data_IF_175390707224
#
_entry.id   IF_175390707224
#
_cell.length_a   1.000
_cell.length_b   1.000
_cell.length_c   1.000
_cell.angle_alpha   90.00
_cell.angle_beta   90.00
_cell.angle_gamma   90.00
#
_symmetry.space_group_name_H-M   'P 1'
#
loop_
_entity.id
_entity.type
_entity.pdbx_description
1 polymer ?
#
# COMPACT_ATOMS: atom_id res chain seq x y z
N UNK A 1 19.16 -15.92 17.70
CA UNK A 1 17.65 -16.10 17.40
C UNK A 1 17.59 -15.37 15.96
N UNK A 2 17.71 -16.54 15.02
CA UNK A 2 17.58 -15.85 13.78
C UNK A 2 16.18 -15.38 13.46
N UNK A 3 15.54 -14.31 12.87
CA UNK A 3 14.30 -13.93 12.94
C UNK A 3 13.99 -14.74 11.63
N UNK A 4 12.61 -15.40 12.41
CA UNK A 4 12.24 -16.27 11.29
C UNK A 4 11.04 -15.36 10.49
N UNK A 5 11.59 -15.22 9.26
CA UNK A 5 11.33 -14.65 8.03
C UNK A 5 9.89 -15.21 7.73
N UNK A 6 9.01 -14.80 7.75
CA UNK A 6 7.75 -14.42 7.30
C UNK A 6 7.58 -14.80 5.96
N UNK A 7 6.98 -15.91 5.58
CA UNK A 7 6.62 -16.00 3.61
C UNK A 7 5.88 -15.02 3.64
N UNK A 8 5.78 -13.84 3.07
CA UNK A 8 5.05 -12.84 2.21
C UNK A 8 3.79 -13.58 1.26
N UNK A 9 4.13 -15.37 1.45
CA UNK A 9 2.79 -16.40 0.57
C UNK A 9 1.72 -16.75 1.33
N UNK A 10 1.19 -16.15 2.44
CA UNK A 10 0.06 -15.74 2.63
C UNK A 10 -0.93 -14.51 2.47
N UNK A 11 -0.79 -13.64 2.15
CA UNK A 11 -1.28 -12.44 1.86
C UNK A 11 -1.63 -12.81 0.03
N UNK A 12 -3.47 -12.46 -0.39
CA UNK A 12 -3.78 -12.00 -1.08
C UNK A 12 -3.28 -11.24 -2.42
N UNK A 13 -3.20 -10.14 -2.22
CA UNK A 13 -2.86 -9.30 -3.11
C UNK A 13 -1.47 -8.31 -2.71
N UNK A 14 -0.69 -7.83 -3.23
CA UNK A 14 0.18 -6.50 -3.34
C UNK A 14 -0.29 -5.50 -4.33
N UNK A 15 -0.74 -4.20 -4.24
CA UNK A 15 -0.81 -3.31 -4.55
C UNK A 15 -0.08 -2.12 -4.93
N UNK A 16 0.37 -2.15 -5.91
CA UNK A 16 1.70 -0.77 -6.01
C UNK A 16 1.14 1.08 -5.94
N UNK A 17 1.06 1.52 -5.18
CA UNK A 17 0.39 3.17 -4.81
C UNK A 17 0.95 3.46 -4.10
N UNK A 18 1.55 4.69 -3.50
CA UNK A 18 1.85 5.70 -3.55
C UNK A 18 2.59 7.06 -2.99
N UNK A 19 2.21 8.31 -4.19
CA UNK A 19 3.05 9.53 -3.30
C UNK A 19 2.19 10.95 -2.90
N UNK A 20 2.81 11.86 -2.62
CA UNK A 20 2.41 13.33 -1.79
C UNK A 20 2.63 14.10 -2.65
N UNK A 21 1.85 15.41 -3.16
CA UNK A 21 1.85 16.82 -2.82
C UNK A 21 0.59 17.40 -2.34
N UNK A 22 1.02 18.31 -0.95
CA UNK A 22 -0.39 18.53 -0.53
C UNK A 22 -0.49 20.14 -1.07
N UNK A 23 -1.15 20.66 -1.61
CA UNK A 23 -1.57 21.92 -1.38
C UNK A 23 -2.46 22.23 0.01
N UNK A 24 -1.68 22.61 1.13
CA UNK A 24 -2.86 23.95 1.56
C UNK A 24 -2.69 25.35 0.84
N UNK A 25 -3.69 25.38 0.21
CA UNK A 25 -4.50 26.43 0.45
C UNK A 25 -5.90 26.81 0.55
N UNK A 26 -6.31 27.00 1.33
CA UNK A 26 -8.12 26.99 1.81
C UNK A 26 -8.56 26.42 1.89
N UNK A 27 -9.05 25.63 3.25
CA UNK A 27 -9.89 24.57 3.08
C UNK A 27 -9.95 24.34 4.72
N UNK A 28 -9.87 24.85 5.61
CA UNK A 28 -9.94 24.50 7.03
C UNK A 28 -10.94 23.15 7.51
N UNK A 29 -10.20 22.75 8.44
CA UNK A 29 -10.75 21.08 8.96
C UNK A 29 -10.95 20.00 8.07
N UNK A 30 -9.90 18.35 8.03
CA UNK A 30 -9.28 18.13 9.32
C UNK A 30 -8.56 17.21 9.27
N UNK A 31 -7.00 17.61 9.76
CA UNK A 31 -6.07 16.86 10.73
C UNK A 31 -5.89 17.26 11.78
N UNK A 32 -6.96 17.12 12.35
CA UNK A 32 -7.08 17.28 14.60
C UNK A 32 -7.68 15.60 14.83
N UNK A 33 -6.84 15.03 15.56
CA UNK A 33 -6.88 13.75 16.58
C UNK A 33 -8.04 13.27 17.00
N UNK A 34 -9.61 14.11 16.21
CA UNK A 34 -10.91 14.38 16.37
C UNK A 34 -11.62 13.38 15.03
N UNK A 35 -10.66 13.13 14.59
CA UNK A 35 -11.70 12.85 13.19
C UNK A 35 -11.71 11.01 13.64
N UNK A 36 -13.36 11.21 13.89
CA UNK A 36 -13.67 9.84 14.16
C UNK A 36 -13.61 8.26 13.30
N UNK A 37 -12.66 8.75 11.79
CA UNK A 37 -12.32 7.63 10.94
C UNK A 37 -11.18 7.14 11.59
N UNK A 38 -10.42 6.91 12.20
CA UNK A 38 -8.94 6.70 12.70
C UNK A 38 -8.80 6.51 14.09
N UNK A 39 -8.65 4.88 14.32
CA UNK A 39 -8.57 5.07 15.81
C UNK A 39 -7.42 4.16 15.91
N UNK A 40 -6.23 5.16 17.21
CA UNK A 40 -4.92 5.02 16.76
C UNK A 40 -5.05 3.25 17.54
N UNK A 41 -3.81 2.72 16.89
CA UNK A 41 -3.64 0.64 17.03
C UNK A 41 -2.26 1.05 17.31
N UNK A 42 -1.57 -0.22 18.11
CA UNK A 42 0.05 -0.13 18.84
C UNK A 42 -0.23 -1.20 19.45
N UNK A 43 0.78 -2.31 19.20
CA UNK A 43 0.90 -3.52 19.82
C UNK A 43 2.48 -3.39 19.56
N UNK A 44 2.95 -5.28 19.61
CA UNK A 44 4.97 -4.67 20.17
C UNK A 44 5.06 -4.62 18.60
N UNK A 45 6.31 -3.64 18.77
CA UNK A 45 6.99 -3.54 17.98
C UNK A 45 6.26 -2.62 16.62
N UNK A 46 5.05 -1.85 16.66
CA UNK A 46 4.60 -1.01 15.83
C UNK A 46 3.70 -0.25 16.01
N UNK A 47 3.48 0.75 15.67
CA UNK A 47 2.32 1.56 15.62
C UNK A 47 1.17 2.17 14.24
N UNK A 48 0.38 2.30 14.50
CA UNK A 48 -0.70 3.17 13.50
C UNK A 48 -2.10 3.11 13.86
N UNK A 49 -2.94 3.33 12.77
CA UNK A 49 -4.01 3.68 12.72
C UNK A 49 -5.25 2.43 11.82
N UNK A 50 -6.29 2.36 12.57
CA UNK A 50 -7.08 1.37 12.56
C UNK A 50 -8.74 2.61 11.69
N UNK A 51 -9.06 2.14 10.32
CA UNK A 51 -9.96 2.81 9.45
C UNK A 51 -11.03 1.78 9.23
N UNK A 52 -11.82 1.71 10.19
CA UNK A 52 -13.02 0.73 9.91
C UNK A 52 -13.79 1.09 8.58
N UNK A 53 -14.14 0.31 8.23
CA UNK A 53 -15.67 0.07 7.36
C UNK A 53 -16.76 0.69 7.95
N UNK A 54 -17.49 1.82 7.74
CA UNK A 54 -18.22 2.69 7.94
C UNK A 54 -19.36 2.33 6.51
N UNK A 55 -20.83 1.81 6.83
CA UNK A 55 -22.09 1.82 5.57
C UNK A 55 -21.90 3.40 4.98
N UNK A 56 -21.67 3.74 3.96
CA UNK A 56 -21.55 4.76 3.13
C UNK A 56 -22.51 4.84 1.93
N UNK A 57 -23.61 3.69 2.25
CA UNK A 57 -24.70 3.58 1.05
C UNK A 57 -25.46 4.53 1.03
N UNK A 58 -25.87 5.47 2.16
CA UNK A 58 -26.74 6.75 2.65
C UNK A 58 -25.93 7.68 3.58
N UNK A 59 -26.51 8.62 3.75
CA UNK A 59 -25.99 9.69 4.66
C UNK A 59 -26.80 9.66 5.97
N UNK A 60 -27.69 8.45 5.88
CA UNK A 60 -28.45 8.16 6.98
C UNK A 60 -27.48 6.81 7.90
N UNK A 61 -27.20 5.94 6.72
CA UNK A 61 -26.18 4.77 7.09
C UNK A 61 -25.03 5.59 7.65
N UNK A 62 -24.56 6.12 7.11
CA UNK A 62 -22.91 7.06 7.36
C UNK A 62 -23.14 7.69 9.00
N UNK A 63 -24.45 8.90 9.18
CA UNK A 63 -24.45 9.19 10.07
C UNK A 63 -24.52 7.74 11.22
N UNK A 64 -25.25 7.16 11.05
CA UNK A 64 -25.32 6.07 12.23
C UNK A 64 -23.91 5.15 12.46
N UNK A 65 -23.69 5.13 11.52
CA UNK A 65 -21.96 4.59 11.54
C UNK A 65 -21.40 5.30 12.44
N UNK A 66 -20.99 6.35 12.35
CA UNK A 66 -20.15 7.45 13.00
C UNK A 66 -20.90 7.46 14.32
N UNK A 67 -21.63 7.19 14.68
CA UNK A 67 -22.15 6.92 16.36
C UNK A 67 -21.65 5.82 17.24
N UNK A 68 -21.22 4.77 16.14
CA UNK A 68 -20.51 3.31 16.97
C UNK A 68 -19.36 3.83 17.06
N UNK A 69 -19.05 3.71 18.49
CA UNK A 69 -17.55 3.68 18.73
C UNK A 69 -16.98 2.13 18.46
N UNK A 70 -15.67 2.55 17.58
CA UNK A 70 -14.56 1.56 17.26
C UNK A 70 -13.90 1.21 17.81
N UNK A 71 -13.55 0.15 18.24
CA UNK A 71 -12.01 0.14 19.45
C UNK A 71 -11.12 -0.76 18.30
N UNK A 72 -9.92 -1.61 19.32
CA UNK A 72 -9.03 -1.83 18.62
C UNK A 72 -9.21 -3.31 18.70
N UNK A 73 -10.40 -3.61 19.16
CA UNK A 73 -11.22 -5.18 19.45
C UNK A 73 -11.43 -5.49 17.54
N UNK A 74 -12.35 -4.76 17.33
CA UNK A 74 -12.99 -4.40 16.39
C UNK A 74 -12.21 -4.60 14.62
N UNK A 75 -10.55 -4.62 14.78
CA UNK A 75 -9.87 -4.86 13.95
C UNK A 75 -10.20 -6.02 12.95
N UNK A 76 -11.22 -5.76 12.00
CA UNK A 76 -11.54 -7.06 10.27
C UNK A 76 -13.07 -6.72 10.54
N UNK A 77 -13.79 -6.73 12.07
CA UNK A 77 -15.21 -7.04 12.33
C UNK A 77 -16.20 -6.46 11.08
N UNK A 78 -17.11 -6.99 10.76
CA UNK A 78 -17.97 -6.13 9.46
C UNK A 78 -17.49 -6.02 8.57
N UNK A 79 -16.36 -6.35 8.30
CA UNK A 79 -15.30 -6.12 7.09
C UNK A 79 -15.36 -7.38 6.48
N UNK A 80 -15.44 -7.15 4.55
CA UNK A 80 -15.01 -8.96 3.48
C UNK A 80 -13.67 -8.73 3.68
N UNK A 81 -13.11 -7.35 3.69
CA UNK A 81 -11.21 -7.92 3.49
C UNK A 81 -11.09 -6.93 4.49
N UNK A 82 -9.63 -7.04 5.25
CA UNK A 82 -8.38 -5.63 5.65
C UNK A 82 -7.81 -5.63 4.47
N UNK A 83 -7.01 -4.31 4.72
CA UNK A 83 -6.60 -3.62 3.65
C UNK A 83 -4.71 -3.61 4.87
N UNK A 84 -3.99 -4.13 5.05
CA UNK A 84 -2.99 -3.09 5.48
C UNK A 84 -1.77 -2.27 4.69
N UNK A 85 -1.88 -1.36 4.83
CA UNK A 85 -1.72 -0.12 4.02
C UNK A 85 0.09 0.79 4.40
N UNK A 86 0.47 0.28 3.35
CA UNK A 86 2.26 0.95 4.15
C UNK A 86 2.18 2.46 2.97
N UNK A 87 2.40 3.58 3.81
CA UNK A 87 2.66 4.59 2.66
C UNK A 87 3.62 4.94 2.00
N UNK A 88 3.69 5.21 1.01
CA UNK A 88 5.08 6.00 0.46
C UNK A 88 5.90 7.26 0.58
N UNK A 89 6.76 7.58 0.11
CA UNK A 89 7.58 8.59 0.47
C UNK A 89 9.19 7.93 0.87
N UNK A 90 9.10 6.66 0.39
CA UNK A 90 10.71 6.22 0.14
C UNK A 90 11.23 5.85 1.36
N UNK A 91 10.46 5.71 2.57
CA UNK A 91 10.69 5.13 4.16
C UNK A 91 11.71 6.20 5.02
N UNK A 92 11.40 7.70 4.21
CA UNK A 92 11.52 9.22 4.44
C UNK A 92 10.65 10.27 5.08
N UNK A 93 9.77 10.32 4.40
CA UNK A 93 9.12 10.99 4.85
C UNK A 93 7.52 10.58 4.82
N UNK A 94 6.73 10.95 5.23
CA UNK A 94 5.16 10.41 5.20
C UNK A 94 4.22 10.59 6.43
N UNK A 95 3.39 10.26 6.80
CA UNK A 95 2.54 9.80 7.83
C UNK A 95 1.53 8.70 7.47
N UNK A 96 1.07 7.96 8.64
CA UNK A 96 0.39 6.98 8.14
C UNK A 96 -1.61 7.27 7.56
N UNK A 97 -1.55 8.63 8.16
CA UNK A 97 -2.96 8.99 8.19
C UNK A 97 -3.15 9.97 6.29
N UNK A 98 -1.76 10.16 6.01
CA UNK A 98 -1.76 10.96 4.81
C UNK A 98 -2.80 10.79 3.45
N UNK A 99 -3.39 9.95 3.48
CA UNK A 99 -4.40 9.65 2.25
C UNK A 99 -5.24 9.35 2.67
N UNK A 100 -6.05 9.54 4.05
CA UNK A 100 -7.51 9.45 4.84
C UNK A 100 -8.26 9.44 4.06
N UNK A 101 -8.51 10.67 3.78
CA UNK A 101 -9.84 11.25 2.53
C UNK A 101 -9.94 10.78 1.65
N UNK A 102 -8.59 10.12 0.41
CA UNK A 102 -8.90 9.30 -0.72
C UNK A 102 -9.48 7.63 0.04
N UNK A 103 -8.85 7.40 1.29
CA UNK A 103 -9.35 6.24 1.39
C UNK A 103 -10.95 6.05 1.77
N UNK A 104 -11.54 6.97 2.04
CA UNK A 104 -12.93 7.57 2.67
C UNK A 104 -13.63 7.08 1.28
N UNK A 105 -13.37 8.07 0.46
CA UNK A 105 -14.04 8.18 -1.02
C UNK A 105 -13.80 7.02 -1.77
N UNK A 106 -12.90 6.04 -1.63
CA UNK A 106 -12.68 4.89 -2.15
C UNK A 106 -13.07 3.76 -1.84
N UNK A 107 -13.13 3.90 -0.27
CA UNK A 107 -13.80 2.61 0.18
C UNK A 107 -15.64 2.66 0.15
N UNK A 108 -15.75 3.61 0.04
CA UNK A 108 -17.44 4.55 -0.44
C UNK A 108 -17.83 3.82 -1.99
N UNK A 109 -16.82 4.14 -2.80
CA UNK A 109 -17.05 3.19 -4.05
C UNK A 109 -16.59 1.68 -4.03
N UNK A 110 -16.07 1.45 -3.35
CA UNK A 110 -15.97 -0.23 -3.71
C UNK A 110 -17.17 -0.80 -2.84
N UNK A 111 -18.05 -0.39 -2.08
CA UNK A 111 -19.31 -0.64 -1.16
C UNK A 111 -20.34 0.29 -2.15
N UNK A 112 -20.61 0.56 -2.65
CA UNK A 112 -22.05 1.30 -3.58
C UNK A 112 -21.77 0.55 -4.92
N UNK A 113 -20.54 0.03 -5.52
CA UNK A 113 -20.28 -0.38 -6.90
C UNK A 113 -19.81 -2.08 -7.20
N UNK A 114 -19.29 -2.25 -5.98
CA UNK A 114 -18.94 -4.12 -5.93
C UNK A 114 -19.72 -4.57 -4.49
N UNK A 115 -20.13 -4.07 -3.84
CA UNK A 115 -20.67 -4.81 -2.24
C UNK A 115 -19.49 -5.34 -1.38
N UNK A 116 -18.58 -4.47 -1.77
CA UNK A 116 -16.91 -5.04 -1.09
C UNK A 116 -17.00 -4.24 0.33
N UNK A 117 -17.03 -4.63 1.50
CA UNK A 117 -16.35 -3.65 2.79
C UNK A 117 -15.35 -3.79 3.15
N UNK A 118 -14.77 -3.10 3.06
CA UNK A 118 -13.28 -3.17 3.38
C UNK A 118 -12.77 -1.55 4.70
N UNK A 119 -12.01 -2.34 5.57
CA UNK A 119 -11.54 -1.74 6.72
C UNK A 119 -9.88 -1.64 6.35
N UNK A 120 -8.84 -0.64 6.63
CA UNK A 120 -7.47 -0.26 6.53
C UNK A 120 -6.91 -0.06 7.52
N UNK A 121 -6.04 -0.84 7.93
CA UNK A 121 -4.67 -0.68 8.92
C UNK A 121 -3.91 -0.30 8.33
N UNK A 122 -3.29 1.27 8.40
CA UNK A 122 -2.37 1.63 8.22
C UNK A 122 -1.00 1.62 9.49
N UNK A 123 0.36 1.73 8.63
CA UNK A 123 1.48 1.57 9.51
C UNK A 123 2.07 3.18 9.63
N UNK A 124 1.77 3.90 10.86
CA UNK A 124 3.04 4.67 10.98
C UNK A 124 4.41 4.30 11.97
N UNK A 125 5.53 3.82 10.38
CA UNK A 125 6.38 3.46 10.33
C UNK A 125 7.65 4.20 11.00
N UNK A 126 8.92 4.39 11.62
CA UNK A 126 9.94 4.71 11.49
C UNK A 126 10.75 5.53 10.19
N UNK A 127 10.66 6.74 9.97
CA UNK A 127 11.16 7.01 8.80
C UNK A 127 12.88 7.21 8.92
N UNK A 128 13.61 6.87 7.83
CA UNK A 128 14.89 6.87 7.84
C UNK A 128 15.39 8.99 7.81
N UNK A 129 16.39 8.94 8.00
CA UNK A 129 17.71 8.49 8.34
C UNK A 129 17.37 8.10 9.91
N UNK A 130 16.80 8.13 10.53
CA UNK A 130 16.71 8.01 12.46
C UNK A 130 16.36 6.68 12.38
N UNK A 131 15.45 6.17 11.56
CA UNK A 131 15.35 4.80 11.43
C UNK A 131 15.96 3.92 10.46
N UNK A 132 17.44 3.44 9.76
CA UNK A 132 17.40 2.77 8.94
C UNK A 132 16.75 1.81 8.75
N UNK A 133 16.62 0.94 7.29
CA UNK A 133 16.09 -0.59 7.37
C UNK A 133 17.82 -1.47 8.51
N UNK A 134 16.79 -2.53 8.74
CA UNK A 134 15.59 -3.09 8.60
C UNK A 134 14.35 -2.71 9.22
N UNK A 135 14.08 -1.12 9.91
CA UNK A 135 13.44 -0.96 10.87
C UNK A 135 12.20 -0.66 10.41
N UNK A 136 11.56 0.08 9.66
CA UNK A 136 9.81 -0.01 9.07
C UNK A 136 9.55 -1.14 7.98
N UNK A 137 10.55 -2.24 7.73
CA UNK A 137 10.32 -3.52 7.28
C UNK A 137 9.89 -4.05 8.34
N UNK A 138 10.81 -3.98 9.74
CA UNK A 138 10.07 -5.21 10.50
C UNK A 138 8.54 -4.61 11.12
N UNK A 139 8.68 -3.24 11.44
CA UNK A 139 6.97 -2.75 11.86
C UNK A 139 6.40 -2.95 10.89
N UNK A 140 6.57 -3.22 9.53
CA UNK A 140 5.62 -3.63 8.52
C UNK A 140 5.14 -5.01 8.58
N UNK A 141 6.22 -6.28 9.12
CA UNK A 141 6.12 -7.37 9.73
C UNK A 141 4.99 -7.32 10.83
N UNK A 142 5.30 -6.72 11.28
CA UNK A 142 4.65 -6.98 13.22
C UNK A 142 3.42 -6.52 13.04
N UNK A 143 3.03 -5.47 11.77
CA UNK A 143 1.55 -5.11 12.21
C UNK A 143 0.81 -6.01 11.26
N UNK A 144 1.43 -6.85 10.06
CA UNK A 144 0.59 -7.92 9.15
C UNK A 144 0.64 -9.20 10.89
N UNK A 145 1.68 -9.83 11.25
CA UNK A 145 1.61 -10.82 12.14
C UNK A 145 0.49 -10.33 13.24
N UNK A 146 0.62 -8.93 13.48
CA UNK A 146 -1.00 -8.47 14.40
C UNK A 146 -2.07 -8.99 14.14
N UNK A 147 -2.35 -8.94 12.91
CA UNK A 147 -3.79 -9.13 11.78
C UNK A 147 -4.09 -10.49 11.99
N UNK A 148 -2.96 -11.24 11.42
CA UNK A 148 -2.98 -12.92 11.48
C UNK A 148 -3.01 -13.36 12.54
N UNK A 149 -2.22 -13.21 13.97
CA UNK A 149 -1.91 -14.18 14.95
C UNK A 149 -2.60 -13.32 16.10
N UNK A 150 -2.60 -11.98 16.21
CA UNK A 150 -3.18 -11.52 17.33
C UNK A 150 -4.58 -10.73 17.03
N UNK A 151 -5.05 -11.26 15.67
CA UNK A 151 -6.70 -10.47 15.43
C UNK A 151 -7.37 -11.77 15.09
N UNK A 152 -6.75 -12.89 14.51
CA UNK A 152 -6.92 -14.24 13.98
C UNK A 152 -7.82 -13.43 12.76
N UNK A 153 -7.31 -12.86 12.20
CA UNK A 153 -7.52 -12.06 10.85
C UNK A 153 -7.17 -13.35 9.25
N UNK A 154 -8.00 -14.29 8.74
CA UNK A 154 -7.26 -14.90 7.79
C UNK A 154 -6.77 -14.25 7.00
N UNK A 155 -5.51 -14.71 6.88
CA UNK A 155 -4.39 -13.85 5.94
C UNK A 155 -4.95 -13.84 4.63
N UNK A 156 -6.10 -14.88 3.96
CA UNK A 156 -7.08 -14.81 2.27
C UNK A 156 -7.95 -13.28 2.72
N UNK A 157 -8.15 -12.91 3.53
CA UNK A 157 -8.91 -11.65 3.46
C UNK A 157 -8.24 -10.20 3.56
N UNK A 158 -6.80 -10.44 3.44
CA UNK A 158 -5.51 -9.97 3.90
C UNK A 158 -5.26 -8.78 2.53
N UNK A 159 -5.20 -7.74 2.17
CA UNK A 159 -4.64 -7.14 0.69
C UNK A 159 -3.75 -6.12 1.42
N UNK A 160 -2.47 -6.06 0.88
CA UNK A 160 -1.08 -5.39 1.39
C UNK A 160 -1.49 -4.56 0.05
N UNK A 161 -1.38 -2.85 0.63
CA UNK A 161 -0.93 -1.77 -0.28
C UNK A 161 0.04 -1.09 -0.01
N UNK A 162 0.44 -0.21 -1.41
CA UNK A 162 1.77 1.06 -0.93
C UNK A 162 2.31 0.81 -1.79
N UNK A 163 3.56 1.44 -1.54
CA UNK A 163 4.57 1.83 -1.95
C UNK A 163 5.75 0.20 -2.25
N UNK A 164 5.11 -1.02 -1.92
CA UNK A 164 6.13 -1.70 -2.41
C UNK A 164 6.28 -1.86 -4.05
N UNK A 165 7.69 -1.75 -3.70
CA UNK A 165 7.95 -1.82 -5.35
C UNK A 165 8.76 -0.23 -5.13
N UNK A 166 8.39 0.89 -4.36
CA UNK A 166 9.61 1.77 -4.24
C UNK A 166 10.62 1.29 -2.58
N UNK A 167 10.04 0.87 -1.41
CA UNK A 167 10.68 -0.13 -1.00
C UNK A 167 9.73 -0.89 -0.28
N UNK A 168 10.80 -1.77 0.39
CA UNK A 168 11.66 -2.00 -0.52
C UNK A 168 12.35 -1.66 -1.85
N UNK A 169 13.47 -0.97 -2.06
CA UNK A 169 13.60 -0.53 -3.84
C UNK A 169 13.48 -1.50 -4.28
N UNK A 170 13.43 -1.59 -5.62
CA UNK A 170 13.24 -2.46 -6.59
C UNK A 170 14.96 -2.88 -7.32
N UNK A 171 15.42 -1.50 -7.09
CA UNK A 171 16.56 -1.91 -7.31
C UNK A 171 17.30 -2.90 -8.91
N UNK A 172 16.74 -2.50 -10.18
CA UNK A 172 17.25 -2.68 -11.26
C UNK A 172 18.69 -3.27 -11.12
N UNK A 173 19.32 -4.05 -12.29
CA UNK A 173 20.66 -4.14 -12.39
C UNK A 173 20.92 -2.69 -13.80
N UNK A 174 19.95 -1.95 -14.30
CA UNK A 174 20.36 -0.99 -14.97
C UNK A 174 20.24 0.23 -14.22
N UNK A 175 21.00 1.63 -14.45
CA UNK A 175 20.84 2.61 -13.86
C UNK A 175 19.30 3.40 -14.19
N UNK A 176 18.73 3.92 -13.25
CA UNK A 176 18.10 4.95 -13.12
C UNK A 176 18.10 6.49 -14.05
N UNK A 177 16.97 6.34 -15.33
CA UNK A 177 17.83 7.53 -16.03
C UNK A 177 16.34 8.90 -15.53
N UNK A 178 17.00 9.62 -15.50
CA UNK A 178 16.12 11.22 -15.43
C UNK A 178 14.98 11.43 -16.48
N UNK A 179 13.94 11.76 -15.76
CA UNK A 179 13.13 12.55 -16.44
C UNK A 179 12.61 13.84 -16.54
N UNK A 180 12.63 14.66 -17.31
CA UNK A 180 12.20 16.47 -17.04
C UNK A 180 10.45 16.26 -16.95
N UNK A 181 10.09 15.22 -17.19
CA UNK A 181 8.76 15.08 -17.15
C UNK A 181 7.86 14.27 -15.77
N UNK A 182 8.82 13.49 -14.75
CA UNK A 182 8.71 13.40 -13.41
C UNK A 182 9.61 14.09 -12.38
N UNK A 183 8.71 14.09 -11.44
CA UNK A 183 8.85 14.97 -10.21
C UNK A 183 9.91 14.00 -9.09
N UNK A 184 10.18 12.93 -9.19
CA UNK A 184 11.13 11.94 -9.39
C UNK A 184 12.18 12.19 -10.15
N UNK A 185 13.78 12.68 -9.06
CA UNK A 185 15.06 12.28 -10.02
C UNK A 185 15.45 11.19 -9.66
N UNK A 186 16.84 10.87 -10.63
CA UNK A 186 17.31 9.77 -10.32
C UNK A 186 18.48 9.98 -8.85
N UNK A 187 19.03 11.11 -8.83
CA UNK A 187 19.56 12.17 -7.41
C UNK A 187 18.52 11.82 -6.40
N UNK A 188 17.41 12.24 -6.54
CA UNK A 188 16.70 12.35 -5.31
C UNK A 188 16.36 11.02 -4.84
N UNK A 189 15.98 9.73 -5.28
CA UNK A 189 16.12 8.50 -5.34
C UNK A 189 17.60 7.67 -4.94
N UNK A 190 18.40 8.20 -5.30
CA UNK A 190 19.70 7.92 -4.55
C UNK A 190 19.94 8.65 -2.84
N UNK A 191 19.57 9.59 -3.00
CA UNK A 191 19.47 10.38 -1.67
C UNK A 191 18.44 9.44 -0.35
N UNK A 192 17.38 9.22 -1.41
CA UNK A 192 16.22 8.20 -0.36
C UNK A 192 16.70 7.48 -0.19
N UNK A 193 17.32 6.52 -1.36
CA UNK A 193 17.77 4.88 -0.30
C UNK A 193 19.12 4.80 0.20
N UNK A 194 20.14 6.08 0.08
CA UNK A 194 21.43 6.22 1.07
C UNK A 194 20.68 6.53 2.30
N UNK A 195 20.02 7.47 2.66
CA UNK A 195 18.93 7.85 4.20
C UNK A 195 18.24 6.38 4.50
N UNK A 196 17.67 5.79 3.41
CA UNK A 196 17.27 4.20 4.26
C UNK A 196 18.27 3.32 4.63
N UNK A 197 19.29 3.17 3.65
CA UNK A 197 20.12 2.00 3.89
C UNK A 197 21.13 2.17 4.83
N UNK A 198 21.52 3.75 5.03
CA UNK A 198 22.86 3.99 5.61
C UNK A 198 24.24 3.34 4.75
N UNK A 199 23.94 2.42 3.77
CA UNK A 199 24.92 1.77 2.87
C UNK A 199 24.06 1.35 1.71
N UNK A 200 24.62 2.04 0.73
CA UNK A 200 23.97 1.44 -0.21
C UNK A 200 24.44 -0.18 -0.60
N UNK A 201 25.46 -0.88 -0.56
CA UNK A 201 25.54 -1.86 -1.19
C UNK A 201 24.42 -2.68 -0.50
N UNK A 202 23.51 -2.55 0.47
CA UNK A 202 22.79 -3.33 0.98
C UNK A 202 21.38 -3.34 0.24
N UNK A 203 21.42 -2.60 -0.63
CA UNK A 203 20.80 -2.81 -2.13
C UNK A 203 20.83 -3.88 -2.71
N UNK A 204 22.19 -4.08 -3.22
CA UNK A 204 22.58 -5.18 -4.12
C UNK A 204 22.73 -6.32 -3.78
N UNK A 205 22.49 -6.19 -2.55
CA UNK A 205 23.05 -7.68 -1.65
C UNK A 205 21.17 -8.33 -1.43
N UNK A 206 20.52 -7.71 -0.65
CA UNK A 206 19.65 -7.92 0.39
C UNK A 206 18.58 -7.78 -0.57
N UNK A 207 17.76 -9.22 -0.29
CA UNK A 207 16.45 -9.19 -1.33
C UNK A 207 15.09 -8.59 -0.54
N UNK A 208 15.53 -7.83 0.94
CA UNK A 208 14.54 -7.42 1.82
C UNK A 208 14.69 -5.84 1.59
N UNK A 209 15.73 -5.44 1.21
CA UNK A 209 16.52 -3.97 0.81
C UNK A 209 15.92 -3.95 -0.54
N UNK A 210 15.75 -5.02 -1.62
CA UNK A 210 15.88 -5.22 -2.90
C UNK A 210 15.01 -6.17 -3.29
N UNK A 211 13.53 -6.45 -3.65
CA UNK A 211 12.40 -7.72 -3.99
C UNK A 211 13.73 -7.92 -5.06
N UNK A 212 13.67 -7.34 -6.00
CA UNK A 212 14.57 -7.89 -7.02
C UNK A 212 15.67 -9.22 -6.97
N UNK A 213 16.07 -8.77 -5.89
CA UNK A 213 17.71 -9.98 -5.63
C UNK A 213 16.84 -11.07 -5.01
N UNK A 214 16.09 -11.10 -4.48
CA UNK A 214 15.45 -12.61 -4.32
C UNK A 214 15.58 -13.87 -5.56
N UNK A 215 16.40 -15.01 -5.24
CA UNK A 215 16.58 -15.72 -6.08
C UNK A 215 15.11 -16.65 -7.06
N UNK A 216 14.20 -16.27 -6.02
CA UNK A 216 12.55 -16.59 -6.94
C UNK A 216 11.61 -15.04 -6.07
N UNK A 217 10.99 -14.86 -7.11
CA UNK A 217 9.58 -14.51 -7.00
C UNK A 217 8.27 -15.02 -6.62
N UNK A 218 8.76 -16.73 -7.10
CA UNK A 218 7.82 -18.14 -6.77
C UNK A 218 6.89 -17.55 -5.25
N UNK A 219 5.42 -17.60 -5.50
CA UNK A 219 4.24 -17.95 -4.07
C UNK A 219 4.05 -16.75 -3.75
N UNK A 220 4.64 -15.74 -4.37
CA UNK A 220 4.07 -14.14 -3.90
C UNK A 220 2.82 -14.06 -4.74
N UNK A 221 1.70 -13.38 -3.21
CA UNK A 221 0.49 -12.84 -4.00
C UNK A 221 0.73 -12.48 -5.56
N UNK A 222 -0.73 -12.22 -5.39
CA UNK A 222 -0.91 -11.71 -7.12
C UNK A 222 -1.01 -10.10 -7.04
N UNK A 223 -0.30 -9.61 -8.26
CA UNK A 223 0.28 -8.13 -7.97
C UNK A 223 -1.02 -7.37 -9.16
N UNK A 224 -1.25 -5.74 -8.77
CA UNK A 224 -2.34 -5.18 -9.14
C UNK A 224 -0.97 -3.47 -9.44
N UNK A 225 -0.07 -3.93 -10.55
CA UNK A 225 0.88 -2.12 -10.77
C UNK A 225 0.49 -1.48 -11.03
N UNK A 226 0.83 -0.26 -11.27
CA UNK A 226 0.30 1.16 -11.77
C UNK A 226 1.95 1.83 -12.15
N UNK A 227 2.15 2.41 -13.80
CA UNK A 227 3.44 2.94 -13.86
C UNK A 227 3.29 3.87 -14.82
N UNK A 228 4.30 5.04 -14.30
CA UNK A 228 4.10 6.39 -15.14
C UNK A 228 4.88 5.94 -16.47
N UNK A 229 4.28 6.40 -17.42
CA UNK A 229 5.35 5.96 -19.03
C UNK A 229 6.32 6.54 -18.94
N UNK A 230 6.62 8.09 -18.02
CA UNK A 230 7.80 8.93 -18.18
C UNK A 230 8.74 8.92 -16.79
N UNK A 231 7.99 7.90 -15.98
CA UNK A 231 8.52 7.99 -14.42
C UNK A 231 9.99 7.10 -14.64
N UNK A 232 11.05 7.92 -13.74
CA UNK A 232 12.20 7.74 -13.40
C UNK A 232 12.30 6.51 -13.14
N UNK A 233 11.58 5.62 -12.21
CA UNK A 233 11.63 4.50 -11.69
C UNK A 233 10.65 3.53 -13.07
N UNK A 234 10.62 3.90 -13.74
CA UNK A 234 10.17 2.63 -14.81
C UNK A 234 10.86 1.36 -15.01
N UNK A 235 12.63 1.43 -15.03
CA UNK A 235 13.00 0.36 -15.60
C UNK A 235 13.40 -0.27 -14.42
N UNK A 236 13.17 0.01 -12.83
CA UNK A 236 13.20 -1.02 -12.05
C UNK A 236 12.13 -1.72 -12.02
N UNK A 237 10.47 -1.31 -12.36
CA UNK A 237 9.58 -1.69 -12.05
C UNK A 237 9.47 -2.18 -13.05
N UNK A 238 9.71 -2.26 -14.51
CA UNK A 238 9.46 -3.25 -15.25
C UNK A 238 10.35 -4.68 -15.12
N UNK A 239 11.83 -4.32 -14.42
CA UNK A 239 12.48 -5.56 -14.67
C UNK A 239 11.82 -6.53 -13.17
N UNK A 240 10.94 -5.82 -12.22
CA UNK A 240 10.63 -6.65 -11.43
C UNK A 240 8.93 -7.27 -11.74
N UNK A 241 8.42 -6.67 -12.74
CA UNK A 241 7.28 -7.36 -13.56
C UNK A 241 7.81 -8.61 -14.11
N UNK A 242 8.84 -8.03 -15.14
CA UNK A 242 9.32 -9.32 -15.88
C UNK A 242 9.54 -10.47 -15.28
N UNK A 243 10.73 -10.44 -14.00
CA UNK A 243 11.07 -11.49 -13.02
C UNK A 243 9.73 -11.96 -12.16
N UNK A 244 8.78 -11.45 -11.95
CA UNK A 244 7.63 -12.01 -11.43
C UNK A 244 6.96 -12.80 -12.02
N UNK A 245 6.45 -11.84 -13.32
CA UNK A 245 5.88 -13.11 -14.18
C UNK A 245 6.67 -14.21 -14.40
N UNK A 246 7.64 -13.83 -14.83
CA UNK A 246 8.67 -15.40 -15.12
C UNK A 246 9.08 -16.73 -14.08
N UNK A 247 8.88 -15.92 -12.72
CA UNK A 247 8.57 -16.61 -11.71
C UNK A 247 7.25 -17.31 -11.26
N UNK A 248 6.19 -17.12 -11.83
CA UNK A 248 4.66 -17.55 -12.15
C UNK A 248 3.73 -16.52 -11.23
N UNK A 249 4.72 -15.57 -10.54
CA UNK A 249 3.55 -14.51 -10.00
C UNK A 249 2.05 -14.03 -10.96
N UNK A 250 1.05 -14.26 -10.56
CA UNK A 250 0.11 -13.31 -11.47
C UNK A 250 0.42 -12.14 -11.39
N UNK A 251 0.46 -11.30 -12.24
CA UNK A 251 0.79 -9.60 -12.26
C UNK A 251 -0.13 -9.15 -13.56
N UNK A 252 -0.48 -7.83 -13.06
CA UNK A 252 -1.41 -7.48 -13.56
C UNK A 252 -0.87 -5.72 -13.54
N UNK A 253 -0.15 -5.31 -14.79
CA UNK A 253 0.49 -4.10 -14.56
C UNK A 253 -0.19 -3.00 -15.80
N UNK A 254 -0.29 -2.03 -15.37
CA UNK A 254 -0.69 -1.01 -16.40
C UNK A 254 -0.43 0.34 -16.50
N UNK A 255 0.47 0.65 -17.68
CA UNK A 255 1.00 1.54 -17.79
C UNK A 255 0.51 2.35 -18.46
N UNK A 256 0.81 3.67 -18.03
CA UNK A 256 0.16 5.18 -19.01
C UNK A 256 1.42 5.78 -19.15
N UNK A 257 1.07 6.19 -20.47
CA UNK A 257 1.91 6.88 -21.21
C UNK A 257 2.08 8.53 -20.69
N UNK A 258 3.35 8.93 -21.03
CA UNK A 258 2.95 10.53 -20.39
C UNK A 258 2.80 10.92 -19.08
N UNK A 259 2.64 9.76 -18.23
CA UNK A 259 2.29 10.01 -17.02
C UNK A 259 3.11 9.83 -16.27
N UNK A 260 3.65 11.00 -15.04
CA UNK A 260 4.88 10.32 -14.20
C UNK A 260 4.71 9.29 -12.46
N UNK A 261 5.75 9.30 -11.79
CA UNK A 261 5.36 8.76 -10.60
C UNK A 261 4.02 8.45 -10.19
N UNK A 262 3.68 8.12 -9.83
CA UNK A 262 2.41 8.38 -8.89
C UNK A 262 1.36 8.62 -9.54
N UNK A 263 1.03 8.89 -10.50
CA UNK A 263 -0.33 9.25 -11.50
C UNK A 263 -1.77 8.70 -10.88
N UNK A 264 -1.51 7.53 -10.29
CA UNK A 264 -3.10 6.69 -10.22
C UNK A 264 -3.15 7.32 -8.93
N UNK A 265 -2.24 8.16 -7.83
CA UNK A 265 -3.05 8.68 -6.91
C UNK A 265 -3.13 10.26 -6.65
N UNK A 266 -2.22 10.71 -7.65
CA UNK A 266 -2.01 12.35 -7.25
C UNK A 266 -3.32 12.73 -8.10
N UNK A 267 -4.52 13.42 -7.27
CA UNK A 267 -5.27 14.26 -7.89
C UNK A 267 -5.22 15.47 -9.07
N UNK A 268 -4.19 16.03 -8.56
CA UNK A 268 -3.71 17.20 -9.43
C UNK A 268 -2.65 17.20 -10.39
N UNK A 269 -2.27 15.76 -10.76
CA UNK A 269 -1.31 15.42 -11.92
C UNK A 269 -2.38 14.09 -12.52
N UNK A 270 -3.03 13.87 -12.52
CA UNK A 270 -4.07 13.27 -13.24
C UNK A 270 -5.67 13.65 -13.37
N UNK A 271 -6.01 13.69 -15.06
CA UNK A 271 -7.38 13.89 -14.91
C UNK A 271 -8.37 13.15 -14.19
N UNK A 272 -9.66 13.96 -14.38
CA UNK A 272 -10.88 12.71 -13.92
C UNK A 272 -11.15 11.73 -13.84
N UNK A 273 -10.54 11.48 -15.60
CA UNK A 273 -10.59 10.46 -16.04
C UNK A 273 -9.95 9.55 -16.17
N UNK A 274 -8.45 9.63 -16.02
CA UNK A 274 -7.32 8.50 -15.13
C UNK A 274 -7.61 7.83 -13.84
N UNK A 275 -8.46 9.16 -13.12
CA UNK A 275 -9.09 8.73 -11.53
C UNK A 275 -9.88 7.75 -11.70
N UNK A 276 -10.39 7.88 -11.94
CA UNK A 276 -12.32 6.95 -12.46
C UNK A 276 -11.58 5.50 -13.50
N UNK A 277 -10.73 5.75 -14.09
CA UNK A 277 -9.63 4.82 -14.51
C UNK A 277 -9.37 3.54 -13.64
N UNK A 278 -8.35 4.28 -13.38
CA UNK A 278 -7.61 3.36 -11.88
C UNK A 278 -8.53 3.04 -10.59
N UNK A 279 -9.93 3.77 -10.39
CA UNK A 279 -10.36 3.12 -9.27
C UNK A 279 -11.21 2.34 -10.03
N UNK A 280 -11.41 2.02 -11.30
CA UNK A 280 -12.38 1.26 -11.88
C UNK A 280 -11.52 -0.68 -12.03
N UNK A 281 -10.18 -0.09 -12.52
CA UNK A 281 -9.03 -1.26 -12.29
C UNK A 281 -9.10 -1.86 -10.67
N UNK A 282 -8.61 -0.69 -9.54
CA UNK A 282 -8.53 -1.36 -8.24
C UNK A 282 -9.92 -2.01 -7.55
N UNK A 283 -11.16 -1.54 -8.15
CA UNK A 283 -12.39 -1.70 -7.71
C UNK A 283 -12.89 -3.18 -7.93
N UNK A 284 -12.25 -3.52 -9.55
CA UNK A 284 -12.41 -4.97 -9.81
C UNK A 284 -11.67 -6.14 -8.98
N UNK A 285 -10.19 -5.40 -9.45
CA UNK A 285 -9.12 -6.48 -9.02
C UNK A 285 -9.55 -6.81 -7.27
N UNK A 286 -9.90 -5.83 -6.19
CA UNK A 286 -10.25 -6.06 -5.30
C UNK A 286 -11.66 -7.06 -5.13
N UNK A 287 -12.58 -7.02 -5.74
CA UNK A 287 -14.06 -7.72 -6.02
C UNK A 287 -13.60 -8.74 -6.21
N UNK A 288 -13.08 -9.27 -7.72
CA UNK A 288 -12.15 -10.44 -7.71
C UNK A 288 -11.87 -11.07 -6.38
N UNK A 289 -10.96 -10.73 -5.49
CA UNK A 289 -10.30 -11.19 -4.67
C UNK A 289 -11.02 -11.55 -3.28
N UNK A 290 -12.15 -10.70 -3.57
CA UNK A 290 -13.28 -11.05 -2.38
C UNK A 290 -14.30 -12.23 -2.86
N UNK A 291 -14.43 -12.04 -4.28
CA UNK A 291 -15.29 -13.38 -4.81
C UNK A 291 -14.69 -14.45 -4.53
N UNK A 292 -13.00 -14.61 -4.95
CA UNK A 292 -12.59 -16.28 -4.90
C UNK A 292 -12.35 -16.65 -3.60
N UNK A 293 -12.64 -15.76 -2.84
CA UNK A 293 -12.11 -15.73 -1.12
C UNK A 293 -13.89 -16.39 -0.73
N UNK A 294 -15.08 -16.07 -0.87
CA UNK A 294 -16.18 -16.22 -1.04
C UNK A 294 -16.27 -18.03 -1.38
N UNK A 295 -16.34 -17.65 -2.63
CA UNK A 295 -16.42 -19.05 -3.70
C UNK A 295 -15.88 -20.51 -2.69
N UNK A 296 -14.39 -20.19 -2.08
CA UNK A 296 -13.41 -21.22 -1.60
C UNK A 296 -14.18 -21.35 -0.09
N UNK A 297 -14.56 -20.46 0.96
CA UNK A 297 -14.96 -20.88 2.28
C UNK A 297 -16.47 -21.55 1.70
N UNK A 298 -17.10 -21.37 0.66
CA UNK A 298 -18.37 -22.47 1.07
C UNK A 298 -18.01 -23.68 0.37
N UNK A 299 -17.12 -23.80 -0.27
CA UNK A 299 -16.65 -25.39 -1.24
C UNK A 299 -15.76 -26.17 0.39
N UNK A 300 -15.54 -25.95 1.39
CA UNK A 300 -14.75 -26.39 2.22
C UNK A 300 -16.22 -26.75 3.73
#
# INVERSE_FOLDING_TARGET
MSPKVLSVRQGRALMNLTLQFVHLKHGTFLQSSKDQWATKVQSEGWKGYWIPFKDQSSKKNLQAAHKVKTSIADIGDGCDLVMLFIHGGGMVKGNALMYLTNYRAWMKELQIKYGVKIGILTIEYGLSPENPYPFALNECVAAYRYLVEERGIDSRRIVISGQVLFSPWVMCPKPLKDSKDDYISNNGGRIYIEAYTQNLASVQTSQYAAPIRAATLAGLPRMLIFIGGVETLKPSIDGFVEKAITDGVQVEAHMKSGMPHDYALVENVSSAKIVREVDEIVGKFIANINDEYVKRSVAL
#
